data_IF_927425178317
#
_entry.id   IF_927425178317
#
_cell.length_a   1.000
_cell.length_b   1.000
_cell.length_c   1.000
_cell.angle_alpha   90.00
_cell.angle_beta   90.00
_cell.angle_gamma   90.00
#
_symmetry.space_group_name_H-M   'P 1'
#
loop_
_entity.id
_entity.type
_entity.pdbx_description
1 polymer ?
#
# COMPACT_ATOMS: atom_id res chain seq x y z
N UNK A 1 -5.57 4.89 -16.91
CA UNK A 1 -4.36 4.48 -17.54
C UNK A 1 -4.12 4.79 -18.99
N UNK A 2 -3.12 4.69 -19.53
CA UNK A 2 -2.58 5.11 -20.41
C UNK A 2 -3.02 4.42 -21.74
N UNK A 3 -2.52 2.80 -21.78
CA UNK A 3 -3.47 1.79 -22.36
C UNK A 3 -4.93 1.35 -22.26
N UNK A 4 -5.79 1.97 -23.23
CA UNK A 4 -6.70 1.90 -23.57
C UNK A 4 -7.82 0.29 -23.39
N UNK A 5 -6.70 -0.34 -24.05
CA UNK A 5 -6.67 -2.24 -23.95
C UNK A 5 -7.57 -2.37 -22.65
N UNK A 6 -6.17 -1.73 -21.57
CA UNK A 6 -6.27 -2.63 -20.25
C UNK A 6 -6.93 -2.17 -19.45
N UNK A 7 -7.75 -0.68 -20.31
CA UNK A 7 -8.52 0.20 -19.20
C UNK A 7 -9.87 -0.27 -19.88
N UNK A 8 -10.33 -1.31 -20.98
CA UNK A 8 -11.36 -1.88 -21.21
C UNK A 8 -12.20 -3.13 -20.60
N UNK A 9 -10.68 -3.58 -20.12
CA UNK A 9 -11.32 -4.76 -18.98
C UNK A 9 -11.43 -4.29 -17.79
N UNK A 10 -11.05 -3.66 -16.87
CA UNK A 10 -11.12 -3.35 -15.49
C UNK A 10 -12.60 -3.15 -14.90
N UNK A 11 -12.79 -3.71 -13.92
CA UNK A 11 -14.15 -3.76 -13.24
C UNK A 11 -14.59 -2.15 -12.53
N UNK A 12 -13.48 -1.50 -12.57
CA UNK A 12 -13.49 -0.35 -11.86
C UNK A 12 -14.73 0.42 -12.39
N UNK A 13 -15.52 1.33 -11.74
CA UNK A 13 -17.02 2.19 -12.24
C UNK A 13 -16.25 3.35 -12.73
N UNK A 14 -15.47 3.70 -12.28
CA UNK A 14 -14.81 5.13 -12.71
C UNK A 14 -13.04 4.97 -13.49
N UNK A 15 -13.43 5.18 -14.67
CA UNK A 15 -12.00 5.14 -15.09
C UNK A 15 -11.82 6.09 -16.26
N UNK A 16 -10.45 6.55 -16.24
CA UNK A 16 -10.14 7.72 -16.57
C UNK A 16 -8.45 7.33 -17.55
N UNK A 17 -8.57 7.63 -19.06
CA UNK A 17 -7.60 7.07 -19.49
C UNK A 17 -6.49 8.88 -19.78
N UNK A 18 -5.70 8.32 -19.61
CA UNK A 18 -4.22 9.17 -19.40
C UNK A 18 -3.69 9.60 -20.84
N UNK A 19 -3.60 10.80 -21.28
CA UNK A 19 -2.63 11.43 -22.47
C UNK A 19 -2.96 10.76 -23.49
N UNK A 20 -4.53 11.06 -23.46
CA UNK A 20 -5.20 10.53 -24.78
C UNK A 20 -4.41 11.16 -26.59
N UNK A 21 -3.85 12.70 -26.08
CA UNK A 21 -3.80 12.35 -27.51
C UNK A 21 -2.04 12.05 -27.59
N UNK A 22 -1.58 11.93 -26.82
CA UNK A 22 0.35 12.18 -26.03
C UNK A 22 0.04 10.03 -26.76
N UNK A 23 -0.75 9.61 -26.63
CA UNK A 23 -0.54 7.84 -26.34
C UNK A 23 -1.03 7.34 -27.40
N UNK A 24 -2.71 8.69 -27.98
CA UNK A 24 -3.52 7.10 -28.43
C UNK A 24 -4.27 6.25 -27.78
N UNK A 25 -4.17 6.50 -26.68
CA UNK A 25 -4.37 4.85 -26.08
C UNK A 25 -3.75 3.36 -26.03
N UNK A 26 -2.46 3.50 -26.61
CA UNK A 26 -1.68 2.49 -26.94
C UNK A 26 -0.13 2.23 -25.75
N UNK A 27 -0.59 3.25 -24.78
CA UNK A 27 0.35 3.30 -23.30
C UNK A 27 1.58 3.35 -23.68
N UNK A 28 2.61 4.06 -22.73
CA UNK A 28 4.06 4.47 -22.83
C UNK A 28 4.97 3.83 -23.37
N UNK A 29 5.16 2.67 -23.50
CA UNK A 29 6.12 1.48 -24.11
C UNK A 29 7.08 1.25 -22.74
N UNK A 30 6.56 1.57 -21.17
CA UNK A 30 7.99 1.04 -20.36
C UNK A 30 8.62 2.88 -20.18
N UNK A 31 8.28 3.63 -21.19
CA UNK A 31 9.17 4.99 -20.89
C UNK A 31 8.03 5.75 -19.55
N UNK A 32 8.45 6.18 -18.74
CA UNK A 32 8.43 6.83 -17.46
C UNK A 32 8.31 8.28 -17.40
N UNK A 33 8.65 8.63 -18.31
CA UNK A 33 8.85 10.61 -18.82
C UNK A 33 7.01 10.58 -19.47
N UNK A 34 7.01 9.43 -20.37
CA UNK A 34 5.60 9.65 -21.44
C UNK A 34 4.63 9.25 -20.05
N UNK A 35 4.93 8.42 -19.23
CA UNK A 35 3.67 8.07 -18.37
C UNK A 35 3.42 9.72 -17.54
N UNK A 36 4.66 10.04 -16.68
CA UNK A 36 4.29 11.46 -16.48
C UNK A 36 3.36 12.59 -17.42
N UNK A 37 3.95 12.95 -18.64
CA UNK A 37 3.42 13.76 -19.39
C UNK A 37 2.20 13.06 -19.53
N UNK A 38 1.73 12.33 -19.46
CA UNK A 38 0.28 11.68 -19.87
C UNK A 38 -0.45 11.76 -18.88
N UNK A 39 -0.13 11.84 -17.64
CA UNK A 39 -1.31 12.39 -16.20
C UNK A 39 -0.56 13.98 -15.85
N UNK A 40 0.13 14.67 -16.67
CA UNK A 40 0.18 16.12 -16.36
C UNK A 40 -1.02 16.63 -17.66
N UNK A 41 -1.23 15.74 -18.87
CA UNK A 41 -1.88 16.61 -19.71
C UNK A 41 -3.58 16.21 -19.29
N UNK A 42 -3.51 15.24 -18.17
CA UNK A 42 -5.01 14.87 -17.83
C UNK A 42 -5.44 15.25 -16.31
N UNK A 43 -4.52 16.33 -16.00
CA UNK A 43 -4.63 16.87 -14.68
C UNK A 43 -6.15 17.14 -14.28
N UNK A 44 -6.93 18.12 -15.08
CA UNK A 44 -7.56 18.64 -14.86
C UNK A 44 -8.84 17.67 -14.32
N UNK A 45 -8.88 16.19 -15.41
CA UNK A 45 -9.82 15.17 -15.33
C UNK A 45 -9.63 14.35 -13.56
N UNK A 46 -8.35 14.10 -13.53
CA UNK A 46 -7.76 13.98 -11.90
C UNK A 46 -8.08 14.50 -10.97
N UNK A 47 -8.13 15.57 -10.89
CA UNK A 47 -8.44 16.87 -9.96
C UNK A 47 -9.59 16.65 -9.82
N UNK A 48 -10.62 16.51 -10.65
CA UNK A 48 -11.94 16.74 -10.57
C UNK A 48 -12.56 15.47 -9.67
N UNK A 49 -12.02 14.12 -10.22
CA UNK A 49 -12.23 12.98 -9.74
C UNK A 49 -11.84 12.86 -8.14
N UNK A 50 -10.88 13.30 -8.14
CA UNK A 50 -10.26 13.12 -6.25
C UNK A 50 -10.74 13.94 -5.55
N UNK A 51 -11.68 14.90 -6.04
CA UNK A 51 -12.41 16.15 -5.60
C UNK A 51 -13.57 15.91 -4.27
N UNK A 52 -13.13 16.40 -2.89
CA UNK A 52 -13.52 15.66 -2.13
C UNK A 52 -14.00 15.05 -1.47
N UNK A 53 -12.48 14.14 -1.94
CA UNK A 53 -12.03 12.81 -0.88
C UNK A 53 -10.95 13.41 0.60
N UNK A 54 -11.38 12.64 1.61
CA UNK A 54 -10.83 12.91 2.83
C UNK A 54 -9.29 11.97 2.42
N UNK A 55 -9.05 10.96 1.99
CA UNK A 55 -8.33 10.41 1.71
C UNK A 55 -8.21 9.33 0.63
N UNK A 56 -7.31 9.32 0.05
CA UNK A 56 -6.62 8.70 -1.41
C UNK A 56 -5.63 7.37 -1.25
N UNK A 57 -6.27 6.34 -1.46
CA UNK A 57 -4.45 5.37 -2.07
C UNK A 57 -4.18 5.51 -3.25
N UNK A 58 -3.34 5.49 -3.42
CA UNK A 58 -2.74 5.66 -4.96
C UNK A 58 -1.61 3.68 -4.97
N UNK A 59 -2.65 3.31 -5.91
CA UNK A 59 -1.63 1.57 -5.83
C UNK A 59 -0.94 1.44 -7.41
N UNK A 60 0.31 1.15 -7.55
CA UNK A 60 1.16 0.91 -8.91
C UNK A 60 2.16 -0.36 -8.95
N UNK A 61 2.28 -1.24 -9.84
CA UNK A 61 3.95 -1.51 -9.82
C UNK A 61 4.39 -0.66 -10.23
N UNK A 62 6.16 -0.08 -9.59
CA UNK A 62 7.33 0.34 -9.85
C UNK A 62 7.48 -0.57 -11.20
N UNK A 63 8.72 0.13 -12.10
CA UNK A 63 9.82 -0.23 -12.65
C UNK A 63 8.87 -0.16 -14.56
N UNK A 64 7.95 0.37 -14.40
CA UNK A 64 6.97 0.16 -15.75
C UNK A 64 6.98 1.72 -16.27
N UNK A 65 6.26 2.27 -17.32
CA UNK A 65 6.34 3.51 -17.58
C UNK A 65 5.10 4.37 -16.63
N UNK A 66 3.85 3.89 -17.15
CA UNK A 66 2.49 4.44 -16.63
C UNK A 66 3.02 4.65 -14.98
N UNK A 67 2.68 3.72 -14.27
CA UNK A 67 2.45 3.81 -12.78
C UNK A 67 3.54 4.68 -12.25
N UNK A 68 4.96 4.48 -12.75
CA UNK A 68 6.06 5.10 -12.35
C UNK A 68 6.16 6.48 -12.81
N UNK A 69 5.61 6.51 -14.17
CA UNK A 69 5.44 8.38 -14.03
C UNK A 69 3.96 8.89 -13.65
N UNK A 70 3.10 8.27 -13.67
CA UNK A 70 1.81 9.23 -13.28
C UNK A 70 1.60 8.84 -11.75
N UNK A 71 1.80 7.69 -11.17
CA UNK A 71 1.97 7.72 -9.85
C UNK A 71 1.60 8.97 -8.83
N UNK A 72 3.34 9.47 -8.88
CA UNK A 72 3.84 10.78 -8.61
C UNK A 72 2.85 12.07 -8.88
N UNK A 73 2.43 12.49 -9.52
CA UNK A 73 1.83 13.52 -10.06
C UNK A 73 -0.05 13.55 -9.51
N UNK A 74 -0.29 12.05 -10.32
CA UNK A 74 -1.85 11.82 -9.03
C UNK A 74 -1.68 12.17 -7.61
N UNK A 75 -1.11 11.78 -6.73
CA UNK A 75 -0.27 12.09 -5.58
C UNK A 75 -0.02 13.70 -4.95
N UNK A 76 0.43 14.14 -5.87
CA UNK A 76 0.78 15.54 -5.75
C UNK A 76 -0.46 16.21 -6.12
N UNK A 77 -1.77 15.84 -6.51
CA UNK A 77 -3.08 16.28 -7.07
C UNK A 77 -3.74 15.92 -5.60
N UNK A 78 -3.63 14.70 -5.48
CA UNK A 78 -4.50 14.39 -4.31
C UNK A 78 -4.23 14.84 -2.67
N UNK A 79 -2.90 15.29 -2.30
CA UNK A 79 -2.09 16.22 -1.38
C UNK A 79 -2.45 17.56 -1.60
N UNK A 80 -2.84 17.85 -2.57
CA UNK A 80 -3.13 19.41 -2.62
C UNK A 80 -4.28 19.63 -2.65
N UNK A 81 -4.88 18.65 -2.84
CA UNK A 81 -6.64 18.46 -2.75
C UNK A 81 -7.51 18.66 -0.99
N UNK A 82 -6.28 18.18 -0.28
CA UNK A 82 -6.00 18.20 1.17
C UNK A 82 -6.12 16.71 1.61
N UNK A 83 -6.68 15.26 0.75
CA UNK A 83 -6.93 14.63 1.28
C UNK A 83 -5.23 13.56 1.43
N UNK A 84 -5.78 12.97 2.97
CA UNK A 84 -4.47 12.09 3.26
C UNK A 84 -4.27 10.98 2.35
N UNK A 85 -2.94 11.62 1.47
CA UNK A 85 -2.42 10.80 0.90
C UNK A 85 -1.66 9.11 0.79
N UNK A 86 -2.26 7.67 0.54
CA UNK A 86 -1.15 7.21 1.04
C UNK A 86 -1.19 6.58 -0.10
N UNK A 87 0.21 5.92 -0.49
CA UNK A 87 0.36 5.33 -1.58
C UNK A 87 1.03 3.73 -1.35
N UNK A 88 0.93 2.69 -2.19
CA UNK A 88 0.91 1.29 -1.77
C UNK A 88 1.51 0.95 -3.15
N UNK A 89 3.24 0.50 -2.87
CA UNK A 89 3.83 0.37 -4.70
C UNK A 89 4.46 -0.94 -4.27
N UNK A 90 4.24 -1.71 -5.03
CA UNK A 90 5.66 -2.52 -5.53
C UNK A 90 6.80 -2.15 -6.01
N UNK A 91 7.89 -3.20 -5.69
CA UNK A 91 9.18 -2.88 -6.63
C UNK A 91 9.26 -4.35 -7.04
N UNK A 92 9.97 -4.10 -8.20
CA UNK A 92 9.95 -5.17 -9.62
C UNK A 92 10.51 -6.62 -8.97
N UNK A 93 10.70 -7.51 -9.19
CA UNK A 93 11.56 -8.74 -8.84
C UNK A 93 12.50 -8.67 -9.13
N UNK A 94 13.66 -9.34 -8.71
CA UNK A 94 15.37 -8.78 -9.39
C UNK A 94 15.21 -9.50 -11.37
N UNK A 95 14.40 -10.90 -11.17
CA UNK A 95 14.42 -11.21 -12.44
C UNK A 95 14.13 -10.40 -13.38
N UNK A 96 13.14 -9.42 -13.34
CA UNK A 96 12.90 -8.48 -14.27
C UNK A 96 13.66 -7.60 -14.91
N UNK A 97 14.83 -7.81 -14.50
CA UNK A 97 16.10 -6.88 -14.96
C UNK A 97 16.11 -5.66 -14.05
N UNK A 98 17.49 -5.41 -14.01
CA UNK A 98 18.17 -4.06 -13.37
C UNK A 98 17.82 -2.75 -13.75
N UNK A 99 17.27 -2.41 -15.23
CA UNK A 99 16.69 -1.54 -15.74
C UNK A 99 15.69 -0.72 -15.29
N UNK A 100 14.80 -2.06 -15.00
CA UNK A 100 13.19 -1.85 -14.36
C UNK A 100 13.47 -1.54 -12.40
N UNK A 101 14.75 -2.03 -11.98
CA UNK A 101 14.47 -1.64 -10.50
C UNK A 101 15.36 -0.35 -10.41
N UNK A 102 16.15 0.36 -11.26
CA UNK A 102 16.37 1.75 -11.42
C UNK A 102 14.66 2.58 -11.58
N UNK A 103 14.40 2.41 -12.60
CA UNK A 103 13.51 2.88 -13.18
C UNK A 103 12.43 2.92 -11.81
N UNK A 104 12.35 1.72 -11.36
CA UNK A 104 11.61 1.78 -9.95
C UNK A 104 11.49 2.71 -8.49
N UNK A 105 12.77 2.56 -8.57
CA UNK A 105 13.73 3.39 -7.27
C UNK A 105 13.90 5.21 -7.41
N UNK A 106 13.67 5.43 -8.98
CA UNK A 106 13.84 6.95 -9.33
C UNK A 106 11.99 7.28 -8.90
N UNK A 107 11.19 6.89 -9.65
CA UNK A 107 9.84 6.54 -9.15
C UNK A 107 9.44 6.69 -8.01
N UNK A 108 9.93 6.08 -7.02
CA UNK A 108 9.99 6.10 -5.80
C UNK A 108 10.44 7.27 -4.59
N UNK A 109 11.68 7.64 -5.14
CA UNK A 109 12.03 8.71 -5.00
C UNK A 109 11.24 9.84 -4.92
N UNK A 110 10.72 9.92 -5.96
CA UNK A 110 9.54 11.10 -6.47
C UNK A 110 8.72 10.92 -5.71
N UNK A 111 7.68 9.77 -6.02
CA UNK A 111 6.49 9.86 -4.73
C UNK A 111 6.63 9.83 -3.53
N UNK A 112 7.60 9.65 -2.78
CA UNK A 112 7.84 9.52 -1.26
C UNK A 112 7.79 11.38 -1.17
N UNK A 113 8.07 12.33 -1.98
CA UNK A 113 8.34 13.66 -1.62
C UNK A 113 6.65 14.05 -1.80
N UNK A 114 6.03 13.53 -2.48
CA UNK A 114 4.24 13.48 -2.67
C UNK A 114 3.15 12.46 -1.86
N UNK A 115 3.57 12.23 -1.61
CA UNK A 115 2.58 11.41 -0.31
C UNK A 115 2.80 11.65 0.99
N UNK A 116 1.97 11.33 1.94
CA UNK A 116 2.18 11.45 3.29
C UNK A 116 2.74 10.19 3.84
N UNK A 117 2.02 8.74 3.34
CA UNK A 117 2.65 7.56 3.67
C UNK A 117 2.76 6.47 2.11
N UNK A 118 4.02 6.49 2.35
CA UNK A 118 4.55 5.54 1.25
C UNK A 118 4.90 4.06 1.85
N UNK A 119 4.06 3.11 1.33
CA UNK A 119 4.22 1.69 1.82
C UNK A 119 5.17 0.79 0.40
N UNK A 120 5.88 0.84 0.43
CA UNK A 120 6.64 -0.68 -0.50
C UNK A 120 6.97 -1.70 -0.66
N UNK A 121 6.38 -2.35 -0.90
CA UNK A 121 6.64 -4.12 -1.07
C UNK A 121 7.45 -4.86 -1.73
N UNK A 122 8.56 -4.89 -1.65
CA UNK A 122 9.76 -5.58 -2.42
C UNK A 122 9.58 -7.08 -2.64
N UNK A 123 8.37 -7.15 -4.16
CA UNK A 123 8.27 -8.60 -4.84
C UNK A 123 9.32 -9.88 -4.92
N UNK A 124 10.49 -9.68 -4.61
CA UNK A 124 11.64 -10.31 -4.17
C UNK A 124 11.05 -11.31 -2.46
N UNK A 125 10.27 -10.19 -1.58
CA UNK A 125 10.49 -11.17 -0.41
C UNK A 125 8.95 -12.25 -0.67
N UNK A 126 8.14 -11.96 -2.14
CA UNK A 126 7.09 -13.22 -2.55
C UNK A 126 7.60 -13.98 -2.26
N UNK A 127 8.68 -14.03 -3.50
CA UNK A 127 9.42 -15.28 -3.27
C UNK A 127 9.97 -16.26 -1.93
N UNK A 128 9.75 -15.42 -1.05
CA UNK A 128 10.44 -16.74 0.11
C UNK A 128 9.12 -17.33 0.67
N UNK A 129 7.84 -16.45 0.36
CA UNK A 129 6.55 -16.73 1.11
C UNK A 129 5.84 -17.56 -0.19
N UNK A 130 6.71 -17.62 -1.77
CA UNK A 130 5.77 -18.48 -2.55
C UNK A 130 6.45 -20.34 -2.20
N UNK A 131 5.36 -21.04 -2.66
CA UNK A 131 5.95 -22.34 -3.10
C UNK A 131 6.66 -22.64 -4.00
N UNK A 132 8.08 -23.48 -4.22
CA UNK A 132 9.08 -23.55 -5.57
C UNK A 132 8.12 -24.17 -6.84
N UNK A 133 6.69 -24.28 -7.06
CA UNK A 133 6.17 -24.47 -7.69
C UNK A 133 5.15 -23.58 -8.42
N UNK A 134 5.20 -22.42 -7.27
CA UNK A 134 4.31 -21.76 -8.18
C UNK A 134 5.03 -20.89 -8.70
N UNK A 135 4.27 -20.76 -10.41
CA UNK A 135 4.41 -20.08 -11.71
C UNK A 135 4.51 -18.91 -11.40
N UNK A 136 5.05 -18.19 -12.93
CA UNK A 136 5.18 -16.31 -12.82
C UNK A 136 4.02 -15.86 -12.30
N UNK A 137 2.23 -16.65 -13.48
CA UNK A 137 1.26 -15.53 -13.20
C UNK A 137 0.81 -15.65 -11.56
N UNK A 138 1.08 -16.85 -10.92
CA UNK A 138 1.03 -16.70 -9.71
C UNK A 138 1.71 -16.15 -8.44
N UNK A 139 2.52 -15.71 -8.78
CA UNK A 139 4.19 -14.62 -8.44
C UNK A 139 3.23 -13.14 -8.64
N UNK A 140 2.61 -12.54 -9.70
CA UNK A 140 2.09 -11.76 -9.59
C UNK A 140 1.03 -11.05 -8.97
N UNK A 141 0.00 -12.51 -9.02
CA UNK A 141 -1.22 -12.62 -8.54
C UNK A 141 -0.88 -12.21 -6.93
N UNK A 142 0.13 -13.24 -6.25
CA UNK A 142 0.49 -12.66 -4.59
C UNK A 142 0.77 -11.30 -4.71
N UNK A 143 1.28 -10.87 -5.83
CA UNK A 143 2.11 -8.98 -5.53
C UNK A 143 0.83 -8.36 -5.40
N UNK A 144 -0.39 -8.71 -6.23
CA UNK A 144 -1.70 -8.33 -6.49
C UNK A 144 -2.78 -8.49 -4.66
N UNK A 145 -2.67 -9.17 -4.72
CA UNK A 145 -3.18 -9.95 -3.42
C UNK A 145 -2.20 -9.09 -2.03
N UNK A 146 -1.26 -8.77 -1.73
CA UNK A 146 -0.73 -8.30 -1.01
C UNK A 146 -1.01 -6.59 -0.91
N UNK A 147 -1.09 -6.49 -1.90
CA UNK A 147 -1.33 -4.56 -2.71
C UNK A 147 -3.03 -3.94 -1.93
N UNK A 148 -3.87 -5.32 -2.35
CA UNK A 148 -5.10 -5.09 -1.81
C UNK A 148 -5.36 -5.85 -0.66
N UNK A 149 -4.50 -6.70 0.34
CA UNK A 149 -4.83 -6.53 1.67
C UNK A 149 -4.11 -5.11 2.31
N UNK A 150 -2.97 -4.40 1.51
CA UNK A 150 -3.11 -3.15 2.43
C UNK A 150 -3.36 -2.14 2.27
N UNK A 151 -4.31 -2.21 1.23
CA UNK A 151 -5.49 -0.94 1.37
C UNK A 151 -6.58 -1.67 2.03
N UNK A 152 -6.83 -2.82 2.00
CA UNK A 152 -7.86 -3.18 2.94
C UNK A 152 -7.75 -3.02 4.10
N UNK A 153 -6.68 -3.52 4.97
CA UNK A 153 -6.34 -3.47 6.05
C UNK A 153 -6.14 -2.01 6.55
N UNK A 154 -5.88 -0.25 5.88
CA UNK A 154 -6.53 0.63 6.57
C UNK A 154 -7.71 0.59 5.85
N UNK A 155 -8.32 0.67 5.28
CA UNK A 155 -9.69 1.05 5.19
C UNK A 155 -10.74 0.39 5.61
N UNK A 156 -10.78 -1.00 5.77
CA UNK A 156 -11.54 -1.79 6.76
C UNK A 156 -11.44 -0.92 8.82
N UNK A 157 -10.15 -0.36 9.08
CA UNK A 157 -10.13 0.57 10.49
C UNK A 157 -10.65 1.24 10.41
N UNK A 158 -11.26 1.88 9.06
CA UNK A 158 -12.45 3.31 8.89
C UNK A 158 -13.60 3.16 8.50
N UNK A 159 -14.00 1.85 7.55
CA UNK A 159 -15.17 1.68 7.09
C UNK A 159 -16.07 0.64 7.81
N UNK A 160 -15.46 -0.20 8.54
CA UNK A 160 -15.93 -1.60 8.94
C UNK A 160 -16.31 -1.26 10.67
N UNK A 161 -17.43 -1.21 11.26
CA UNK A 161 -17.47 -0.99 12.39
C UNK A 161 -17.10 -1.91 13.42
N UNK A 162 -16.22 -1.96 13.86
CA UNK A 162 -14.85 -2.55 14.50
C UNK A 162 -15.82 -2.91 16.31
N UNK A 163 -14.98 -3.60 17.50
CA UNK A 163 -15.63 -3.66 18.66
C UNK A 163 -15.31 -2.12 19.26
N UNK A 164 -13.27 -2.23 18.46
CA UNK A 164 -12.76 -0.88 19.18
C UNK A 164 -12.46 -0.62 17.66
N UNK A 165 -13.37 0.75 17.53
CA UNK A 165 -13.39 1.80 16.05
C UNK A 165 -12.54 2.90 16.19
N UNK A 166 -11.61 3.16 15.58
CA UNK A 166 -10.48 3.78 15.24
C UNK A 166 -11.14 4.86 14.39
N UNK A 167 -10.94 6.37 15.07
CA UNK A 167 -11.75 7.57 14.01
C UNK A 167 -10.25 7.65 13.11
N UNK A 168 -10.97 8.56 11.68
CA UNK A 168 -10.05 8.86 11.02
C UNK A 168 -8.93 9.88 11.38
N UNK A 169 -8.90 10.60 12.61
CA UNK A 169 -8.03 11.68 12.95
C UNK A 169 -7.41 11.08 13.57
N UNK A 170 -7.54 9.52 13.95
CA UNK A 170 -5.99 8.84 14.66
C UNK A 170 -5.37 8.41 13.93
N UNK A 171 -5.55 7.83 12.42
CA UNK A 171 -5.10 7.50 11.57
C UNK A 171 -4.42 8.46 11.19
N UNK A 172 -5.03 9.66 10.81
CA UNK A 172 -4.60 10.70 10.00
C UNK A 172 -3.26 11.33 10.96
N UNK A 173 -3.10 11.26 12.11
CA UNK A 173 -2.34 11.90 13.29
C UNK A 173 -1.11 10.59 13.06
N UNK A 174 -1.09 9.06 12.59
CA UNK A 174 -0.08 8.57 12.49
C UNK A 174 0.52 8.53 11.04
N UNK A 175 -0.21 8.86 10.31
CA UNK A 175 0.09 8.35 9.00
C UNK A 175 0.31 9.72 8.00
N UNK A 176 -0.18 10.77 8.54
CA UNK A 176 0.11 11.90 8.01
C UNK A 176 1.17 12.78 7.70
N UNK A 177 2.31 12.97 7.15
CA UNK A 177 4.06 13.13 6.38
C UNK A 177 4.58 12.24 7.37
N UNK A 178 4.01 10.43 7.71
CA UNK A 178 4.77 9.41 8.00
C UNK A 178 6.13 9.56 7.01
N UNK A 179 6.09 9.85 5.79
CA UNK A 179 7.34 8.93 5.07
C UNK A 179 7.29 7.47 4.77
N UNK A 180 8.12 6.73 4.87
CA UNK A 180 8.71 5.51 3.98
C UNK A 180 7.83 4.61 5.37
N UNK A 181 6.67 3.39 5.17
CA UNK A 181 5.92 2.55 5.99
C UNK A 181 6.47 1.55 5.30
N UNK A 182 6.36 0.66 6.16
CA UNK A 182 6.21 -1.16 5.85
C UNK A 182 4.93 -1.58 6.15
N UNK A 183 4.54 -3.00 5.86
CA UNK A 183 3.37 -3.56 6.25
C UNK A 183 3.58 -4.91 6.48
N UNK A 184 3.19 -5.89 7.29
CA UNK A 184 3.09 -6.99 7.64
C UNK A 184 1.91 -7.92 8.06
N UNK A 185 1.99 -8.78 8.21
CA UNK A 185 0.25 -9.39 8.31
C UNK A 185 1.45 -11.02 8.80
N UNK A 186 0.48 -11.89 10.17
CA UNK A 186 0.71 -12.54 10.80
C UNK A 186 -0.86 -13.29 10.73
N UNK A 187 -1.15 -14.63 11.12
CA UNK A 187 -2.02 -15.35 11.36
C UNK A 187 -1.62 -16.36 12.68
N UNK A 188 -2.20 -16.59 13.52
CA UNK A 188 -2.28 -16.94 14.63
C UNK A 188 -3.36 -17.96 14.81
N UNK A 189 -3.21 -19.29 15.39
CA UNK A 189 -4.17 -20.23 15.63
C UNK A 189 -3.97 -20.94 17.31
N UNK A 190 -5.25 -21.34 17.53
CA UNK A 190 -5.09 -21.80 18.76
C UNK A 190 -4.86 -21.45 20.49
N UNK A 191 -4.22 -21.71 21.45
CA UNK A 191 -4.20 -20.96 22.30
C UNK A 191 -3.50 -19.48 22.86
N UNK A 192 -2.88 -18.88 22.25
CA UNK A 192 -1.31 -17.91 22.04
C UNK A 192 -2.37 -17.01 20.51
N UNK A 193 -3.08 -17.29 19.98
CA UNK A 193 -3.43 -16.81 18.87
C UNK A 193 -3.30 -15.66 18.49
N UNK A 194 -3.28 -14.64 19.09
CA UNK A 194 -3.24 -13.34 18.97
C UNK A 194 -2.02 -13.06 19.06
N UNK A 195 -1.48 -13.46 19.94
CA UNK A 195 0.62 -12.91 20.78
C UNK A 195 1.38 -13.76 19.09
N UNK A 196 1.03 -14.82 19.02
CA UNK A 196 1.48 -15.47 17.88
C UNK A 196 1.37 -15.08 16.20
N UNK A 197 0.05 -14.14 16.08
CA UNK A 197 -0.41 -13.62 14.52
C UNK A 197 0.81 -12.31 14.91
N UNK A 198 0.69 -12.04 16.02
CA UNK A 198 1.85 -10.52 16.25
C UNK A 198 3.37 -11.36 15.49
N UNK A 199 3.60 -12.04 16.60
CA UNK A 199 5.42 -12.20 16.02
C UNK A 199 5.34 -12.77 14.49
N UNK A 200 4.68 -13.59 14.37
CA UNK A 200 4.68 -14.06 12.89
C UNK A 200 4.58 -12.68 11.63
N UNK A 201 3.69 -11.73 12.31
CA UNK A 201 3.88 -10.49 12.03
C UNK A 201 4.94 -9.31 11.53
N UNK A 202 5.55 -9.46 12.90
CA UNK A 202 7.01 -8.98 13.43
C UNK A 202 7.92 -9.66 12.58
N UNK A 203 7.68 -10.78 12.71
CA UNK A 203 8.68 -12.02 11.63
C UNK A 203 8.64 -12.03 10.16
N UNK A 204 7.76 -11.11 9.44
CA UNK A 204 7.45 -11.21 8.06
C UNK A 204 8.62 -10.81 7.52
N UNK A 205 8.81 -11.87 6.38
CA UNK A 205 9.56 -11.31 5.07
C UNK A 205 9.59 -9.88 4.70
N UNK A 206 8.33 -9.52 4.33
CA UNK A 206 7.80 -8.01 3.97
C UNK A 206 8.47 -7.04 4.88
N UNK A 207 9.09 -7.31 6.47
CA UNK A 207 9.39 -6.40 6.94
C UNK A 207 10.96 -5.73 6.62
N UNK A 208 11.15 -5.40 5.51
CA UNK A 208 12.59 -5.35 4.69
C UNK A 208 13.93 -4.68 5.84
N UNK A 209 13.24 -3.73 7.20
CA UNK A 209 13.65 -3.71 8.07
C UNK A 209 13.66 -3.69 9.70
N UNK A 210 14.55 -3.73 10.76
CA UNK A 210 13.59 -3.41 11.82
C UNK A 210 12.88 -2.71 12.18
N UNK A 211 11.98 -2.98 13.24
CA UNK A 211 10.53 -2.34 13.58
C UNK A 211 10.95 -1.28 14.76
N UNK A 212 12.34 -1.67 15.07
CA UNK A 212 12.36 -1.25 16.58
C UNK A 212 12.66 0.37 16.69
N UNK A 213 13.23 1.16 15.27
CA UNK A 213 13.00 2.98 15.25
C UNK A 213 11.82 3.04 15.03
N UNK A 214 10.72 2.11 14.67
CA UNK A 214 9.12 2.68 14.13
C UNK A 214 8.95 3.65 15.09
N UNK A 215 8.21 5.13 14.81
CA UNK A 215 7.79 6.42 15.64
C UNK A 215 6.54 6.02 16.10
N UNK A 216 5.67 5.64 14.64
CA UNK A 216 4.71 5.76 14.39
C UNK A 216 3.75 3.44 14.08
N UNK A 217 2.77 3.36 14.77
CA UNK A 217 2.73 2.08 14.61
C UNK A 217 1.15 1.53 14.56
N UNK A 218 0.73 1.39 13.31
CA UNK A 218 -0.98 1.04 13.08
C UNK A 218 -1.30 -0.38 12.99
N UNK A 219 -1.72 -0.92 14.30
CA UNK A 219 -1.91 -2.53 13.96
C UNK A 219 -3.51 -2.81 14.21
N UNK A 220 -4.06 -3.52 13.17
CA UNK A 220 -5.28 -3.74 13.21
C UNK A 220 -5.96 -5.32 13.42
N UNK A 221 -6.40 -6.00 14.29
CA UNK A 221 -6.81 -7.40 14.97
C UNK A 221 -7.87 -7.57 14.30
N UNK A 222 -7.91 -8.45 13.32
CA UNK A 222 -9.41 -9.22 12.86
C UNK A 222 -9.29 -10.70 13.93
N UNK A 223 -10.26 -10.83 13.80
CA UNK A 223 -11.11 -11.79 14.74
C UNK A 223 -12.38 -12.09 14.76
N UNK A 224 -12.68 -13.48 14.94
CA UNK A 224 -14.24 -14.60 15.24
C UNK A 224 -14.65 -13.36 16.77
N UNK A 225 -16.04 -13.85 16.63
CA UNK A 225 -17.30 -13.18 18.40
C UNK A 225 -16.21 -13.97 19.36
N UNK A 226 -15.16 -14.84 19.46
CA UNK A 226 -14.20 -15.40 20.00
C UNK A 226 -13.55 -14.78 20.68
N UNK A 227 -12.39 -13.64 19.82
CA UNK A 227 -11.63 -12.94 20.65
C UNK A 227 -12.04 -12.02 21.90
N UNK A 228 -11.06 -12.68 22.49
CA UNK A 228 -10.80 -11.60 23.71
C UNK A 228 -9.95 -10.62 24.05
N UNK A 229 -10.37 -9.87 25.25
CA UNK A 229 -9.45 -8.42 25.23
C UNK A 229 -8.38 -8.73 25.77
N UNK A 230 -7.62 -10.05 26.56
CA UNK A 230 -6.67 -10.43 27.18
C UNK A 230 -5.90 -10.96 25.85
N UNK A 231 -6.06 -11.38 25.07
CA UNK A 231 -5.35 -11.57 23.36
C UNK A 231 -5.18 -10.35 22.62
N UNK A 232 -5.86 -9.56 22.39
CA UNK A 232 -5.42 -8.23 22.06
C UNK A 232 -4.52 -7.83 23.10
N UNK A 233 -4.16 -7.66 24.27
CA UNK A 233 -3.73 -7.20 24.88
C UNK A 233 -2.47 -7.80 24.94
N UNK A 234 -2.15 -9.21 24.96
CA UNK A 234 -1.01 -9.57 24.32
C UNK A 234 -0.42 -9.56 23.24
N UNK A 235 -1.17 -9.34 22.10
CA UNK A 235 -0.69 -8.70 20.85
C UNK A 235 -0.36 -7.06 20.97
N UNK A 236 -0.71 -6.63 21.27
CA UNK A 236 -0.12 -5.64 21.94
C UNK A 236 1.29 -5.40 22.66
N UNK A 237 0.89 -6.14 23.68
CA UNK A 237 2.40 -6.07 24.49
C UNK A 237 3.38 -6.56 23.93
N UNK A 238 3.25 -7.39 22.82
CA UNK A 238 4.33 -8.21 21.59
C UNK A 238 5.02 -6.87 20.75
N UNK A 239 3.74 -6.29 20.47
CA UNK A 239 4.50 -5.08 19.47
C UNK A 239 5.17 -3.95 19.92
N UNK A 240 4.91 -3.71 21.49
CA UNK A 240 5.11 -2.88 22.07
C UNK A 240 6.73 -2.86 22.57
N UNK A 241 6.86 -4.03 22.93
CA UNK A 241 7.97 -4.24 23.15
C UNK A 241 9.61 -4.67 22.01
N UNK A 242 8.32 -4.47 20.34
CA UNK A 242 9.38 -4.80 19.29
C UNK A 242 9.67 -3.56 19.07
N UNK A 243 9.01 -2.12 19.10
CA UNK A 243 9.04 -0.83 18.72
C UNK A 243 9.74 0.14 19.35
N UNK A 244 9.63 1.27 18.77
CA UNK A 244 10.31 2.06 20.10
C UNK A 244 9.35 2.65 21.19
N UNK A 245 10.13 2.73 22.59
CA UNK A 245 9.27 2.97 23.79
C UNK A 245 8.11 4.54 23.76
N UNK A 246 8.98 5.47 22.93
CA UNK A 246 8.17 6.41 22.54
C UNK A 246 6.95 6.62 21.07
N UNK A 247 6.85 5.28 20.75
CA UNK A 247 6.02 5.39 19.53
C UNK A 247 4.87 5.38 19.48
N UNK A 248 4.15 6.53 19.06
CA UNK A 248 2.32 6.26 18.67
C UNK A 248 1.64 5.13 18.41
N UNK A 249 1.38 4.28 19.29
CA UNK A 249 1.22 3.31 18.48
C UNK A 249 -0.97 3.34 18.82
N UNK A 250 -1.38 3.10 17.94
CA UNK A 250 -2.75 2.94 16.91
C UNK A 250 -3.18 1.67 17.03
N UNK A 251 -4.50 1.12 17.36
CA UNK A 251 -4.77 -0.18 17.64
C UNK A 251 -6.08 -0.01 17.26
N UNK A 252 -6.57 -1.15 16.03
CA UNK A 252 -7.96 -1.69 16.03
C UNK A 252 -8.03 -3.09 16.48
N UNK A 253 -9.64 -3.06 15.82
CA UNK A 253 -10.49 -4.58 16.61
C UNK A 253 -11.64 -4.43 15.74
N UNK A 254 -11.08 -5.97 14.76
CA UNK A 254 -12.27 -5.61 13.60
C UNK A 254 -13.14 -7.14 14.10
N UNK A 255 -14.00 -7.44 12.89
CA UNK A 255 -14.95 -9.03 13.37
C UNK A 255 -14.67 -8.94 11.83
N UNK A 256 -14.48 -10.56 11.56
CA UNK A 256 -14.59 -11.25 10.30
C UNK A 256 -16.00 -11.67 10.26
#
# INVERSE_FOLDING_TARGET
>A
NTDAQALAITEAPTRIQLGEKLTRGLGVGGDHSLGQKAADESRDELAEAIAGADMVFITCGMGGGTGTGAAPVIAEIAKQSGALTIAIVTRPFTFEGSHRCQVADEGITRLLSKVDTLIIIPNDRLLNICDPQTNVDNAFKLADDVLRHGVQAISEVITVPGLINLDFADIKAVMKDAGPAWMSMGIGSGKNRAAEAAKEALASPLLDVSVEGSRGVLFNIVGGSSLTLVEVNDAAEVIKEAVDPEANIIFGVAHD
#
